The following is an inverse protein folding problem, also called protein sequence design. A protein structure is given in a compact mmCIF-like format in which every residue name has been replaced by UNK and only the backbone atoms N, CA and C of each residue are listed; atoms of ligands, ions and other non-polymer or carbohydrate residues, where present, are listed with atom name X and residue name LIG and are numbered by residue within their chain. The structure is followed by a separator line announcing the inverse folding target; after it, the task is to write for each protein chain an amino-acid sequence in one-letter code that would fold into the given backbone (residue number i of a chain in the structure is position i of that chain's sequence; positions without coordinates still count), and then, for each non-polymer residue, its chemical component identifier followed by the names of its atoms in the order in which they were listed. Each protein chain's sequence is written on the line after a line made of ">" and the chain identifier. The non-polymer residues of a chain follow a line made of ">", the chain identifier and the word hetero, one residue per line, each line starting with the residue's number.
data_IF_717750228889
#
_entry.id   IF_717750228889
#
_cell.length_a   1.000
_cell.length_b   1.000
_cell.length_c   1.000
_cell.angle_alpha   90.00
_cell.angle_beta   90.00
_cell.angle_gamma   90.00
#
_symmetry.space_group_name_H-M   'P 1'
#
loop_
_entity.id
_entity.type
_entity.pdbx_description
1 polymer ?
#
# COMPACT_ATOMS: atom_id res chain seq x y z
N UNK A 1 20.71 -41.10 38.79
CA UNK A 1 19.68 -39.40 39.07
C UNK A 1 19.67 -39.23 38.28
N UNK A 2 18.56 -38.23 37.60
CA UNK A 2 18.60 -37.88 35.95
C UNK A 2 18.67 -36.34 36.17
N UNK A 3 19.38 -35.48 35.43
CA UNK A 3 19.27 -34.58 35.44
C UNK A 3 19.31 -34.05 33.67
N UNK A 4 17.69 -33.64 34.05
CA UNK A 4 16.99 -32.78 32.99
C UNK A 4 17.50 -31.15 33.06
N UNK A 5 18.72 -31.34 31.66
CA UNK A 5 18.93 -29.65 31.18
C UNK A 5 18.04 -29.61 30.52
N UNK A 6 17.18 -28.34 31.12
CA UNK A 6 15.89 -27.64 29.95
C UNK A 6 16.62 -26.92 28.65
N UNK A 7 16.52 -27.32 28.07
CA UNK A 7 17.16 -26.41 26.77
C UNK A 7 16.09 -25.04 26.62
N UNK A 8 16.43 -23.86 26.79
CA UNK A 8 15.56 -22.73 26.53
C UNK A 8 16.45 -22.20 24.95
N UNK A 9 15.73 -22.98 24.28
CA UNK A 9 15.33 -21.78 22.74
C UNK A 9 15.54 -20.69 23.19
N UNK A 10 16.88 -19.75 22.86
CA UNK A 10 16.71 -18.78 22.75
C UNK A 10 16.29 -18.39 21.16
N UNK A 11 14.85 -17.64 21.05
CA UNK A 11 14.72 -17.41 19.60
C UNK A 11 15.15 -16.11 19.88
N UNK A 12 16.49 -15.96 19.12
CA UNK A 12 16.68 -14.39 18.75
C UNK A 12 16.03 -13.96 17.83
N UNK A 13 14.94 -13.21 18.30
CA UNK A 13 14.25 -12.14 17.61
C UNK A 13 14.93 -11.51 16.94
N UNK A 14 15.80 -11.20 15.63
CA UNK A 14 16.18 -10.46 14.71
C UNK A 14 14.86 -9.26 14.76
N UNK A 15 14.49 -8.63 15.28
CA UNK A 15 13.76 -7.45 15.58
C UNK A 15 14.55 -7.05 14.18
N UNK A 16 13.75 -6.57 12.92
CA UNK A 16 14.43 -5.87 11.98
C UNK A 16 13.29 -4.44 12.01
N UNK A 17 14.65 -3.41 12.79
CA UNK A 17 13.68 -2.34 13.14
C UNK A 17 14.04 -1.46 11.84
N UNK A 18 13.53 -1.64 11.22
CA UNK A 18 13.47 -1.84 9.57
C UNK A 18 12.48 0.07 9.64
N UNK A 19 13.07 1.17 9.59
CA UNK A 19 13.00 2.39 9.21
C UNK A 19 11.57 2.79 10.10
N UNK A 20 11.35 2.88 11.35
CA UNK A 20 10.62 3.40 11.93
C UNK A 20 10.44 4.96 12.30
N UNK A 21 11.96 5.52 11.67
CA UNK A 21 12.64 6.90 12.15
C UNK A 21 12.25 7.86 10.65
N UNK A 22 10.65 8.08 9.96
CA UNK A 22 10.19 9.05 9.85
C UNK A 22 8.78 9.19 10.94
N UNK A 23 9.69 10.27 11.77
CA UNK A 23 8.10 11.07 12.47
C UNK A 23 7.23 11.04 11.41
N UNK A 24 6.12 10.18 11.56
CA UNK A 24 4.91 10.40 10.46
C UNK A 24 3.86 11.69 11.44
N UNK A 25 4.34 12.82 11.45
CA UNK A 25 3.84 13.91 11.86
C UNK A 25 3.06 14.42 11.57
N UNK A 26 2.18 13.95 10.03
CA UNK A 26 1.45 13.71 9.09
C UNK A 26 0.87 12.55 9.25
N UNK A 27 -1.06 12.93 9.01
CA UNK A 27 -1.56 11.91 8.98
C UNK A 27 -1.77 11.02 8.11
N UNK A 28 -0.56 10.24 7.12
CA UNK A 28 -1.07 9.72 6.25
C UNK A 28 -1.16 8.01 6.30
N UNK A 29 -1.42 7.74 5.20
CA UNK A 29 -1.94 6.02 4.90
C UNK A 29 -0.70 5.56 5.21
N UNK A 30 -0.35 4.59 5.30
CA UNK A 30 1.42 3.77 4.94
C UNK A 30 0.76 2.16 4.76
N UNK A 31 1.05 1.89 3.59
CA UNK A 31 0.98 0.55 3.34
C UNK A 31 2.28 -0.24 3.11
N UNK A 32 2.62 -1.14 4.22
CA UNK A 32 4.09 -1.76 3.65
C UNK A 32 3.61 -3.32 3.47
N UNK A 33 4.35 -4.07 1.94
CA UNK A 33 4.69 -5.39 1.91
C UNK A 33 5.78 -6.01 2.22
N UNK A 34 5.98 -6.45 3.45
CA UNK A 34 7.73 -7.51 3.53
C UNK A 34 7.26 -8.92 3.52
N UNK A 35 8.06 -8.98 1.95
CA UNK A 35 7.69 -10.58 1.57
C UNK A 35 6.14 -10.53 1.28
N UNK A 36 5.59 -11.92 2.21
CA UNK A 36 4.31 -11.78 2.15
C UNK A 36 3.05 -11.54 3.01
N UNK A 37 3.84 -10.85 4.05
CA UNK A 37 3.17 -9.98 5.11
C UNK A 37 2.55 -8.85 4.46
N UNK A 38 1.75 -8.15 4.91
CA UNK A 38 1.39 -6.91 4.19
C UNK A 38 0.17 -6.05 5.47
N UNK A 39 0.94 -4.91 5.82
CA UNK A 39 0.56 -4.13 7.03
C UNK A 39 -0.29 -2.65 6.52
N UNK A 40 -0.69 -2.06 7.39
CA UNK A 40 -1.41 -0.70 6.85
C UNK A 40 -1.31 -0.16 8.01
N UNK A 41 -1.10 1.08 7.82
CA UNK A 41 -1.01 2.54 9.43
C UNK A 41 -1.30 3.57 9.12
N UNK A 42 -2.15 4.19 9.37
CA UNK A 42 -2.80 5.61 9.74
C UNK A 42 -2.54 5.94 10.90
N UNK A 43 -1.79 7.34 10.63
CA UNK A 43 -1.39 8.58 11.85
C UNK A 43 -0.32 7.32 12.88
N UNK A 44 0.28 6.62 12.55
CA UNK A 44 0.91 5.45 13.60
C UNK A 44 0.28 4.45 13.99
N UNK A 45 -1.35 4.09 13.90
CA UNK A 45 -1.94 2.98 14.15
C UNK A 45 -2.14 1.78 13.49
N UNK A 46 -2.53 1.03 13.53
CA UNK A 46 -2.06 -0.15 12.46
C UNK A 46 -4.10 0.26 12.12
N UNK A 47 -4.29 -0.12 10.38
CA UNK A 47 -5.34 -0.65 10.09
C UNK A 47 -6.02 -2.02 10.12
N UNK A 48 -7.38 -2.23 11.12
CA UNK A 48 -7.58 -3.54 10.74
C UNK A 48 -9.36 -3.45 10.53
N UNK A 49 -9.82 -4.75 10.33
CA UNK A 49 -11.02 -5.07 9.74
C UNK A 49 -11.39 -4.02 7.94
N UNK A 50 -12.33 -3.62 8.05
CA UNK A 50 -13.04 -2.73 7.10
C UNK A 50 -14.10 -1.90 7.18
N UNK A 51 -13.64 -1.28 8.88
CA UNK A 51 -14.05 0.22 8.87
C UNK A 51 -13.48 1.08 8.09
N UNK A 52 -12.05 1.45 8.35
CA UNK A 52 -11.08 2.06 7.52
C UNK A 52 -11.18 2.28 6.20
N UNK A 53 -12.19 1.67 5.07
CA UNK A 53 -12.22 1.39 3.86
C UNK A 53 -13.44 2.48 3.81
N UNK A 54 -13.47 3.72 3.75
CA UNK A 54 -14.33 4.45 3.31
C UNK A 54 -14.21 5.00 1.90
N UNK A 55 -15.25 4.52 1.17
CA UNK A 55 -15.29 4.93 -0.24
C UNK A 55 -15.58 6.23 -0.43
N UNK A 56 -16.14 6.89 0.50
CA UNK A 56 -15.86 8.46 0.23
C UNK A 56 -14.60 9.47 0.49
N UNK A 57 -13.72 8.45 1.34
CA UNK A 57 -12.18 9.23 1.39
C UNK A 57 -11.19 8.85 0.26
N UNK A 58 -11.33 9.63 -0.98
CA UNK A 58 -10.13 9.11 -2.26
C UNK A 58 -8.67 8.65 -1.47
N UNK A 59 -8.04 9.22 -0.02
CA UNK A 59 -6.96 8.29 0.44
C UNK A 59 -7.05 6.55 1.01
N UNK A 60 -8.36 6.85 1.81
CA UNK A 60 -8.81 5.54 2.36
C UNK A 60 -8.94 4.53 1.14
N UNK A 61 -9.62 5.26 -0.25
CA UNK A 61 -9.82 3.95 -1.22
C UNK A 61 -8.27 4.10 -1.56
N UNK A 62 -7.63 4.63 -1.77
CA UNK A 62 -6.39 4.32 -2.62
C UNK A 62 -5.37 3.06 -1.38
N UNK A 63 -5.27 3.26 -0.35
CA UNK A 63 -5.05 2.31 1.11
C UNK A 63 -5.37 1.29 0.91
N UNK A 64 -6.64 1.05 0.52
CA UNK A 64 -7.44 -0.02 0.22
C UNK A 64 -7.30 -1.03 -0.85
N UNK A 65 -7.21 -0.03 -2.10
CA UNK A 65 -6.37 -0.99 -3.13
C UNK A 65 -4.78 -1.08 -3.19
N UNK A 66 -3.90 -0.28 -2.43
CA UNK A 66 -2.75 -1.10 -2.48
C UNK A 66 -2.79 -2.56 -1.66
N UNK A 67 -3.38 -2.48 -0.53
CA UNK A 67 -3.39 -3.96 0.68
C UNK A 67 -3.50 -4.63 -0.41
N UNK A 68 -4.97 -4.65 -0.83
CA UNK A 68 -5.77 -5.71 -1.48
C UNK A 68 -5.05 -6.03 -2.94
N UNK A 69 -4.29 -5.36 -3.42
CA UNK A 69 -3.45 -5.71 -4.21
C UNK A 69 -2.13 -6.18 -3.88
N UNK A 70 -1.25 -6.00 -3.12
CA UNK A 70 -0.07 -6.36 -2.10
C UNK A 70 -1.00 -7.81 -1.41
N UNK A 71 -1.32 -8.03 -1.36
CA UNK A 71 -2.04 -9.32 -1.14
C UNK A 71 -2.75 -9.76 -1.57
N UNK A 72 -2.73 -9.98 -3.10
CA UNK A 72 -3.17 -10.29 -3.90
C UNK A 72 -4.45 -11.05 -4.06
N UNK A 73 -5.56 -10.38 -3.56
CA UNK A 73 -6.85 -10.33 -3.23
C UNK A 73 -7.49 -9.75 -4.48
N UNK A 74 -8.56 -10.28 -4.87
CA UNK A 74 -9.60 -10.12 -5.99
C UNK A 74 -10.33 -8.76 -5.45
N UNK A 75 -10.35 -8.41 -4.05
CA UNK A 75 -11.14 -6.71 -3.81
C UNK A 75 -10.72 -5.75 -4.15
N UNK A 76 -9.34 -5.65 -4.71
CA UNK A 76 -9.11 -4.52 -5.31
C UNK A 76 -9.59 -3.95 -6.89
N UNK A 77 -10.58 -5.23 -8.07
CA UNK A 77 -10.86 -4.54 -8.81
C UNK A 77 -12.27 -3.96 -8.28
N UNK A 78 -12.81 -4.62 -7.40
CA UNK A 78 -13.77 -3.29 -6.73
C UNK A 78 -13.42 -1.80 -6.69
N UNK A 79 -12.21 -1.54 -6.79
CA UNK A 79 -11.42 -0.47 -6.07
C UNK A 79 -10.73 0.58 -7.48
N UNK A 80 -11.39 -0.24 -8.45
CA UNK A 80 -10.53 0.83 -10.23
C UNK A 80 -12.07 0.92 -10.56
N UNK A 81 -11.80 1.86 -11.85
CA UNK A 81 -12.91 2.31 -12.86
C UNK A 81 -12.87 1.08 -13.83
N UNK A 82 -14.54 0.75 -13.70
CA UNK A 82 -14.46 -0.29 -14.83
C UNK A 82 -14.61 0.13 -16.03
N UNK A 83 -13.07 0.42 -16.99
CA UNK A 83 -13.16 0.78 -18.01
C UNK A 83 -12.53 -0.56 -18.86
N UNK A 84 -12.32 -0.92 -20.31
CA UNK A 84 -11.94 -2.12 -21.07
C UNK A 84 -10.55 -2.15 -21.24
N UNK A 85 -9.38 -0.91 -20.61
CA UNK A 85 -8.34 -1.36 -20.31
C UNK A 85 -7.95 -2.62 -19.40
N UNK A 86 -9.08 -3.27 -18.97
CA UNK A 86 -9.19 -3.90 -17.63
C UNK A 86 -8.26 -5.76 -18.13
N UNK A 87 -7.97 -5.88 -19.10
CA UNK A 87 -7.22 -7.30 -19.48
C UNK A 87 -5.76 -7.04 -19.68
N UNK A 88 -5.13 -5.91 -20.34
CA UNK A 88 -3.93 -5.34 -20.42
C UNK A 88 -3.33 -5.12 -18.92
N UNK A 89 -4.04 -3.93 -18.67
CA UNK A 89 -3.50 -3.42 -17.08
C UNK A 89 -3.24 -4.53 -16.27
N UNK A 90 -3.52 -5.73 -15.92
CA UNK A 90 -3.65 -6.50 -15.00
C UNK A 90 -2.27 -7.94 -15.23
N UNK A 91 -2.18 -7.91 -15.93
CA UNK A 91 -0.85 -8.43 -16.44
C UNK A 91 0.15 -7.72 -16.45
N UNK A 92 0.23 -6.91 -17.47
CA UNK A 92 1.32 -5.66 -17.44
C UNK A 92 1.42 -4.62 -15.80
N UNK A 93 0.75 -4.78 -15.16
CA UNK A 93 0.91 -4.67 -13.42
C UNK A 93 1.39 -5.60 -13.03
N UNK A 94 1.23 -6.26 -12.98
CA UNK A 94 1.85 -7.93 -12.20
C UNK A 94 3.22 -7.98 -13.20
N UNK A 95 3.31 -7.75 -14.18
CA UNK A 95 4.65 -7.79 -14.58
C UNK A 95 5.67 -6.96 -14.52
N UNK A 96 5.20 -5.45 -14.84
CA UNK A 96 5.52 -4.47 -14.26
C UNK A 96 6.26 -4.02 -13.00
N UNK A 97 5.37 -4.26 -11.94
CA UNK A 97 5.86 -4.08 -10.40
C UNK A 97 6.77 -5.32 -10.27
N UNK A 98 6.18 -7.13 -10.68
CA UNK A 98 7.87 -7.83 -11.01
C UNK A 98 9.03 -6.92 -11.35
N UNK A 99 9.30 -6.56 -12.82
CA UNK A 99 10.11 -5.70 -13.19
C UNK A 99 10.59 -4.55 -12.86
N UNK A 100 9.91 -3.64 -12.12
CA UNK A 100 10.17 -2.46 -11.51
C UNK A 100 10.87 -2.66 -10.17
N UNK A 101 10.25 -4.19 -9.61
CA UNK A 101 10.55 -3.95 -8.28
C UNK A 101 11.20 -5.15 -7.65
N UNK A 102 11.70 -6.41 -8.70
CA UNK A 102 12.29 -7.85 -8.47
C UNK A 102 11.40 -8.33 -7.36
N UNK A 103 12.01 -9.21 -6.51
CA UNK A 103 11.63 -10.03 -5.46
C UNK A 103 11.57 -9.13 -4.19
N UNK A 104 11.78 -7.61 -4.69
CA UNK A 104 11.28 -6.60 -3.36
C UNK A 104 11.51 -7.20 -2.17
N UNK A 105 12.72 -7.08 -0.90
CA UNK A 105 12.12 -7.34 0.55
C UNK A 105 11.05 -6.70 1.14
N UNK A 106 11.08 -5.69 0.82
CA UNK A 106 10.13 -4.41 1.63
C UNK A 106 9.37 -3.63 0.53
N UNK A 107 8.51 -3.28 0.13
CA UNK A 107 7.57 -2.23 -0.45
C UNK A 107 6.68 -1.53 0.07
N UNK A 108 7.01 0.05 0.50
CA UNK A 108 6.50 0.75 1.36
C UNK A 108 5.52 1.99 0.78
N UNK A 109 4.21 2.20 0.43
CA UNK A 109 3.35 3.07 0.15
C UNK A 109 3.06 3.94 1.00
N UNK A 110 3.40 5.29 0.66
CA UNK A 110 3.45 6.63 1.77
C UNK A 110 1.82 7.25 0.90
N UNK A 111 0.45 7.74 1.52
CA UNK A 111 -0.02 8.00 1.07
C UNK A 111 -0.56 9.49 1.83
N UNK A 112 -0.11 10.49 1.40
CA UNK A 112 -0.81 12.09 2.69
C UNK A 112 -1.92 12.58 1.85
N UNK A 113 -2.90 12.29 2.78
CA UNK A 113 -4.24 12.73 2.45
C UNK A 113 -3.96 14.40 2.32
N UNK A 114 -3.41 14.96 2.78
CA UNK A 114 -3.40 16.27 2.07
C UNK A 114 -2.42 17.04 0.95
N UNK A 115 -1.86 15.95 0.73
CA UNK A 115 -1.13 16.50 -0.67
C UNK A 115 -2.12 15.79 -1.96
N UNK A 116 -3.36 15.82 -1.82
CA UNK A 116 -4.25 15.96 -3.32
C UNK A 116 -4.11 17.18 -3.93
N UNK A 117 -4.59 16.70 -5.31
CA UNK A 117 -4.98 18.11 -6.39
C UNK A 117 -6.33 17.37 -6.66
N UNK A 118 -7.55 18.63 -6.10
CA UNK A 118 -8.88 18.17 -6.84
C UNK A 118 -8.78 18.93 -8.25
N UNK A 119 -9.61 18.31 -9.53
CA UNK A 119 -9.60 18.98 -10.65
C UNK A 119 -11.38 18.62 -11.08
N UNK A 120 -11.63 20.13 -10.71
CA UNK A 120 -13.42 19.91 -10.39
C UNK A 120 -13.85 18.85 -9.77
N UNK A 121 -15.35 18.72 -9.34
CA UNK A 121 -15.91 18.00 -8.66
C UNK A 121 -15.62 16.36 -8.63
N UNK A 122 -14.55 15.90 -9.74
CA UNK A 122 -14.83 14.34 -9.72
C UNK A 122 -13.79 13.77 -9.64
N UNK A 123 -12.55 14.67 -9.94
CA UNK A 123 -11.08 13.68 -10.34
C UNK A 123 -10.16 14.32 -9.63
N UNK A 124 -9.41 13.78 -8.61
CA UNK A 124 -8.82 13.92 -8.06
C UNK A 124 -7.16 13.82 -8.10
N UNK A 125 -5.79 14.16 -8.39
CA UNK A 125 -4.55 13.65 -8.66
C UNK A 125 -3.50 13.36 -6.61
N UNK A 126 -3.15 12.37 -7.10
CA UNK A 126 -2.58 12.17 -5.97
C UNK A 126 -1.07 11.82 -5.89
N UNK A 127 -0.23 12.37 -5.27
CA UNK A 127 1.51 11.95 -5.71
C UNK A 127 1.25 10.77 -4.05
N UNK A 128 1.93 9.67 -4.64
CA UNK A 128 2.21 9.09 -3.78
C UNK A 128 3.68 8.98 -3.42
N UNK A 129 4.48 8.46 -2.61
CA UNK A 129 5.48 7.88 -2.29
C UNK A 129 5.83 6.73 -1.96
N UNK A 130 6.44 6.44 -2.70
CA UNK A 130 7.53 5.25 -3.06
C UNK A 130 8.53 4.70 -2.23
N UNK A 131 8.75 3.66 -1.66
CA UNK A 131 10.22 3.47 -0.88
C UNK A 131 10.05 1.99 -0.83
N UNK A 132 11.45 1.04 -1.71
CA UNK A 132 11.17 -0.10 -2.20
C UNK A 132 13.04 -0.41 -1.54
N UNK A 133 12.87 -1.77 -0.80
CA UNK A 133 14.17 -2.30 -0.50
C UNK A 133 14.44 -3.80 -1.34
N UNK A 134 15.56 -3.96 -2.09
CA UNK A 134 16.31 -4.85 -2.73
C UNK A 134 17.75 -5.67 -1.96
N UNK A 135 18.00 -6.63 -1.41
CA UNK A 135 19.66 -6.75 -1.04
C UNK A 135 20.06 -5.60 -0.11
N UNK A 136 19.34 -5.52 0.46
CA UNK A 136 19.83 -4.08 1.97
C UNK A 136 19.76 -2.91 1.01
N UNK A 137 19.63 -2.37 -0.07
CA UNK A 137 19.79 -1.29 -0.75
C UNK A 137 18.18 -0.84 -0.39
N UNK A 138 17.77 0.49 -0.08
CA UNK A 138 16.88 1.38 -0.54
C UNK A 138 16.46 2.11 -1.63
N UNK A 139 15.44 2.76 -2.20
CA UNK A 139 15.48 3.44 -2.89
C UNK A 139 13.89 3.78 -2.87
N UNK A 140 14.13 5.60 -3.12
CA UNK A 140 12.76 6.04 -2.96
C UNK A 140 12.43 6.67 -4.31
N UNK A 141 11.49 7.08 -4.27
CA UNK A 141 10.50 7.76 -5.49
C UNK A 141 9.05 8.85 -5.30
N UNK A 142 8.84 9.21 -5.88
CA UNK A 142 7.35 10.02 -5.90
C UNK A 142 6.78 9.24 -7.20
N UNK A 143 5.26 9.20 -7.18
CA UNK A 143 4.67 8.66 -8.41
C UNK A 143 2.98 9.46 -8.20
N UNK A 144 2.58 9.35 -9.38
CA UNK A 144 1.11 10.51 -9.82
C UNK A 144 0.05 8.88 -9.44
N UNK A 145 -0.97 8.95 -8.93
CA UNK A 145 -2.44 8.43 -9.12
C UNK A 145 -3.52 9.21 -9.24
N UNK A 146 -4.19 8.56 -10.13
CA UNK A 146 -5.19 9.71 -10.62
C UNK A 146 -6.19 8.78 -10.06
N UNK A 147 -7.57 9.23 -9.39
CA UNK A 147 -9.16 9.31 -8.48
C UNK A 147 -10.02 9.54 -9.15
N UNK A 148 -11.55 9.27 -9.37
CA UNK A 148 -12.35 9.30 -10.21
C UNK A 148 -13.34 8.88 -9.04
N UNK A 149 -13.79 9.96 -8.84
CA UNK A 149 -15.41 10.21 -7.96
C UNK A 149 -16.75 9.81 -8.76
N UNK A 150 -17.58 8.73 -8.56
CA UNK A 150 -18.55 8.37 -9.54
C UNK A 150 -19.61 9.46 -8.63
N UNK A 151 -20.64 10.05 -9.63
CA UNK A 151 -21.41 11.01 -9.45
C UNK A 151 -22.32 10.96 -8.71
N UNK A 152 -23.01 9.62 -8.64
CA UNK A 152 -23.89 8.75 -8.18
C UNK A 152 -23.87 8.64 -6.75
N UNK A 153 -23.23 7.64 -6.49
CA UNK A 153 -23.01 7.08 -4.98
C UNK A 153 -21.95 8.17 -4.64
N UNK A 154 -21.21 8.93 -5.00
CA UNK A 154 -19.98 9.56 -4.07
C UNK A 154 -19.24 9.03 -4.11
N UNK A 155 -18.60 7.64 -4.41
CA UNK A 155 -17.73 6.86 -3.72
C UNK A 155 -16.74 7.56 -5.14
N UNK A 156 -15.17 6.99 -4.49
CA UNK A 156 -13.84 7.36 -5.24
C UNK A 156 -13.66 5.80 -5.31
N UNK A 157 -13.03 6.05 -6.98
CA UNK A 157 -12.11 4.58 -7.68
C UNK A 157 -10.91 5.09 -8.13
N UNK A 158 -10.05 4.30 -7.84
CA UNK A 158 -8.72 4.70 -8.50
C UNK A 158 -8.91 4.73 -10.62
N UNK A 159 -8.68 5.73 -11.04
CA UNK A 159 -8.54 5.28 -12.43
C UNK A 159 -7.22 5.26 -13.20
N UNK A 160 -6.09 5.73 -12.58
CA UNK A 160 -5.27 5.25 -13.35
C UNK A 160 -4.52 5.22 -11.92
N UNK A 161 -3.26 4.56 -12.46
CA UNK A 161 -1.81 4.00 -11.51
C UNK A 161 -0.68 4.05 -11.93
N UNK A 162 0.29 4.53 -11.34
CA UNK A 162 1.62 4.62 -11.55
C UNK A 162 2.12 3.59 -12.48
N UNK A 163 3.01 3.85 -13.12
CA UNK A 163 3.89 2.74 -14.64
C UNK A 163 4.70 2.31 -14.07
#
# INVERSE_FOLDING_TARGET
>A
MKHIIRLAAVIFTVTVLYAQNTLITEKSFIVVRNGKEVTATYGGKTLSGNSWKDRKDPSAVLAAFFVSYFKQTDDWHDLIVNNTFYEILIDEMNEAYKQFYGIADTISITISPEKFMLKGDATAFYTIKIAYSYEGKTDEGEDEVTMEKDKKSGEWLVAELPL
#
